data_IF_746081301995
#
_entry.id   IF_746081301995
#
_cell.length_a   1.000
_cell.length_b   1.000
_cell.length_c   1.000
_cell.angle_alpha   90.00
_cell.angle_beta   90.00
_cell.angle_gamma   90.00
#
_symmetry.space_group_name_H-M   'P 1'
#
loop_
_entity.id
_entity.type
_entity.pdbx_description
1 polymer ?
#
# COMPACT_ATOMS: atom_id res chain seq x y z
N UNK A 1 -3.49 11.04 18.19
CA UNK A 1 -3.98 11.13 16.20
C UNK A 1 -3.27 10.55 15.43
N UNK A 2 -1.73 11.11 15.20
CA UNK A 2 -0.97 10.28 14.39
C UNK A 2 -0.67 9.08 14.14
N UNK A 3 -0.83 7.82 15.59
CA UNK A 3 -0.48 6.31 15.36
C UNK A 3 -1.50 5.91 14.92
N UNK A 4 -2.84 6.67 15.37
CA UNK A 4 -4.25 6.22 14.56
C UNK A 4 -3.96 5.97 13.31
N UNK A 5 -3.81 7.38 12.70
CA UNK A 5 -4.14 7.73 11.15
C UNK A 5 -2.94 6.59 10.53
N UNK A 6 -1.72 6.38 10.89
CA UNK A 6 -0.67 5.53 10.67
C UNK A 6 -1.49 3.96 10.47
N UNK A 7 -1.81 3.76 11.93
CA UNK A 7 -2.17 2.80 11.72
C UNK A 7 -3.39 1.98 10.58
N UNK A 8 -4.66 3.18 10.22
CA UNK A 8 -5.48 3.24 9.39
C UNK A 8 -4.45 3.05 7.79
N UNK A 9 -3.77 3.65 7.53
CA UNK A 9 -2.49 3.57 6.48
C UNK A 9 -2.15 1.98 6.65
N UNK A 10 -1.66 1.29 7.13
CA UNK A 10 -0.87 0.75 7.83
C UNK A 10 -2.29 -0.92 6.78
N UNK A 11 -3.00 -0.55 8.18
CA UNK A 11 -4.25 -1.74 7.00
C UNK A 11 -4.38 -1.54 5.85
N UNK A 12 -4.53 -0.25 4.99
CA UNK A 12 -5.07 -0.19 4.08
C UNK A 12 -4.32 -0.41 2.89
N UNK A 13 -2.58 -0.84 3.41
CA UNK A 13 -1.40 -1.04 2.46
C UNK A 13 -1.06 -2.47 3.00
N UNK A 14 -1.45 -2.92 4.02
CA UNK A 14 -0.92 -4.26 4.44
C UNK A 14 -2.08 -5.47 4.87
N UNK A 15 -3.00 -4.66 5.13
CA UNK A 15 -4.11 -6.36 5.23
C UNK A 15 -5.39 -6.26 3.88
N UNK A 16 -5.57 -5.02 3.94
CA UNK A 16 -6.57 -4.58 2.54
C UNK A 16 -6.45 -5.51 1.37
N UNK A 17 -4.64 -5.26 0.67
CA UNK A 17 -4.56 -6.11 -0.84
C UNK A 17 -4.46 -7.42 -0.66
N UNK A 18 -4.67 -7.95 0.63
CA UNK A 18 -4.24 -9.26 1.09
C UNK A 18 -5.84 -10.08 0.73
N UNK A 19 -6.36 -9.32 1.20
CA UNK A 19 -8.11 -9.65 1.19
C UNK A 19 -8.60 -9.46 0.36
N UNK A 20 -8.34 -8.25 -0.85
CA UNK A 20 -8.94 -8.01 -2.08
C UNK A 20 -8.51 -8.58 -2.98
N UNK A 21 -7.06 -9.01 -3.08
CA UNK A 21 -6.38 -9.59 -4.62
C UNK A 21 -6.36 -11.06 -4.33
N UNK A 22 -6.29 -11.88 -3.47
CA UNK A 22 -6.02 -13.18 -2.74
C UNK A 22 -7.44 -13.97 -3.66
N UNK A 23 -7.37 -14.03 -5.10
CA UNK A 23 -8.64 -14.56 -5.41
C UNK A 23 -8.63 -14.85 -6.84
N UNK A 24 -9.76 -15.19 -7.81
CA UNK A 24 -9.56 -15.43 -9.27
C UNK A 24 -9.63 -14.52 -10.26
N UNK A 25 -9.52 -12.66 -10.03
CA UNK A 25 -9.43 -12.27 -10.46
C UNK A 25 -7.90 -11.41 -10.35
N UNK A 26 -6.94 -12.09 -9.26
CA UNK A 26 -6.06 -11.71 -9.36
C UNK A 26 -4.79 -12.55 -8.78
N UNK A 27 -3.90 -12.79 -7.45
CA UNK A 27 -3.48 -13.63 -7.18
C UNK A 27 -3.86 -15.32 -7.61
N UNK A 28 -5.04 -15.57 -7.56
CA UNK A 28 -5.15 -16.87 -8.24
C UNK A 28 -6.09 -16.85 -10.24
N UNK A 29 -5.40 -15.63 -10.31
CA UNK A 29 -6.11 -16.06 -11.71
C UNK A 29 -5.39 -16.55 -13.18
N UNK A 30 -6.67 -17.67 -13.96
CA UNK A 30 -5.37 -18.27 -14.70
C UNK A 30 -4.78 -18.10 -15.77
N UNK A 31 -5.57 -16.82 -16.39
CA UNK A 31 -5.10 -15.96 -17.18
C UNK A 31 -3.56 -15.72 -17.55
N UNK A 32 -2.99 -14.80 -16.08
CA UNK A 32 -1.78 -14.76 -15.79
C UNK A 32 -0.42 -15.85 -16.43
N UNK A 33 0.75 -15.34 -16.44
CA UNK A 33 1.53 -15.98 -16.37
C UNK A 33 1.71 -16.25 -14.78
N UNK A 34 2.17 -18.06 -14.77
CA UNK A 34 2.67 -18.66 -13.48
C UNK A 34 3.50 -17.64 -12.66
N UNK A 35 4.68 -16.62 -13.31
CA UNK A 35 5.75 -16.15 -13.02
C UNK A 35 5.12 -14.63 -12.32
N UNK A 36 3.93 -14.53 -12.88
CA UNK A 36 3.37 -13.10 -12.55
C UNK A 36 2.70 -13.23 -11.07
N UNK A 37 1.95 -14.45 -11.05
CA UNK A 37 1.58 -14.85 -9.67
C UNK A 37 2.21 -15.19 -8.55
N UNK A 38 3.65 -15.66 -8.88
CA UNK A 38 4.87 -15.38 -7.60
C UNK A 38 4.98 -13.99 -7.89
N UNK A 39 5.30 -12.94 -8.10
CA UNK A 39 5.40 -11.50 -7.34
C UNK A 39 4.20 -10.77 -7.08
N UNK A 40 2.98 -11.67 -7.19
CA UNK A 40 1.66 -10.65 -6.27
C UNK A 40 1.67 -11.52 -5.51
N UNK A 41 2.35 -12.77 -5.25
CA UNK A 41 2.05 -13.50 -3.70
C UNK A 41 3.80 -12.51 -2.99
N UNK A 42 4.60 -12.62 -3.60
CA UNK A 42 5.95 -11.87 -2.68
C UNK A 42 5.63 -10.58 -2.76
N UNK A 43 5.18 -9.51 -3.31
CA UNK A 43 4.19 -7.99 -2.94
C UNK A 43 3.09 -8.10 -1.59
N UNK A 44 2.84 -9.22 -2.15
CA UNK A 44 1.49 -9.37 -0.76
C UNK A 44 2.32 -9.68 0.94
N UNK A 45 2.53 -10.75 0.36
CA UNK A 45 3.36 -11.10 1.85
C UNK A 45 4.84 -9.91 2.23
N UNK A 46 5.50 -9.39 1.11
CA UNK A 46 6.31 -8.51 1.41
C UNK A 46 5.14 -7.06 2.37
N UNK A 47 4.42 -6.63 2.18
CA UNK A 47 3.63 -5.57 2.33
C UNK A 47 2.74 -6.01 3.80
N UNK A 48 2.43 -7.50 4.35
CA UNK A 48 1.88 -7.79 5.29
C UNK A 48 3.03 -8.05 6.03
N UNK A 49 4.63 -8.67 5.40
CA UNK A 49 5.30 -8.56 6.83
C UNK A 49 5.94 -7.21 7.12
N UNK A 50 5.89 -6.09 6.25
CA UNK A 50 6.49 -4.71 6.51
C UNK A 50 5.46 -3.97 7.57
N UNK A 51 3.95 -4.41 7.15
CA UNK A 51 2.93 -4.32 8.19
C UNK A 51 2.77 -4.55 9.49
N UNK A 52 3.28 -5.70 9.69
CA UNK A 52 3.12 -6.74 10.65
C UNK A 52 4.32 -5.65 11.61
N UNK A 53 5.79 -5.81 10.96
CA UNK A 53 6.76 -4.96 11.77
C UNK A 53 6.83 -3.42 12.46
N UNK A 54 5.60 -2.76 11.27
CA UNK A 54 5.70 -1.57 12.13
C UNK A 54 4.19 -1.23 12.64
N UNK A 55 3.26 -2.23 13.14
CA UNK A 55 2.28 -2.21 14.06
C UNK A 55 3.24 -2.37 15.15
N UNK A 56 3.79 -3.21 15.24
CA UNK A 56 4.60 -3.66 16.63
C UNK A 56 5.84 -2.41 16.96
N UNK A 57 6.07 -2.08 16.05
CA UNK A 57 6.68 -0.45 16.65
C UNK A 57 6.33 0.50 16.62
N UNK A 58 5.08 0.83 15.94
CA UNK A 58 3.97 1.65 16.70
C UNK A 58 3.20 1.92 17.86
N UNK A 59 2.76 0.38 17.95
CA UNK A 59 1.99 0.25 19.40
C UNK A 59 2.73 0.00 20.38
N UNK A 60 4.28 -0.89 20.47
CA UNK A 60 5.06 -1.93 21.23
C UNK A 60 6.32 -1.00 21.68
N UNK A 61 6.82 -0.50 20.55
CA UNK A 61 8.08 0.33 21.13
C UNK A 61 8.11 1.51 20.61
N UNK A 62 6.57 2.76 20.18
CA UNK A 62 6.54 3.65 20.20
C UNK A 62 7.21 4.37 19.11
N UNK A 63 7.97 3.61 18.36
CA UNK A 63 8.93 4.22 17.39
C UNK A 63 7.82 4.95 16.01
N UNK A 64 7.04 6.01 16.37
CA UNK A 64 6.14 6.42 15.49
C UNK A 64 6.51 6.80 14.31
N UNK A 65 8.00 7.34 14.09
CA UNK A 65 8.48 7.95 12.42
C UNK A 65 8.97 6.89 11.65
N UNK A 66 9.48 6.04 12.25
CA UNK A 66 10.06 4.93 11.72
C UNK A 66 9.02 3.96 11.11
N UNK A 67 7.53 3.67 11.93
CA UNK A 67 6.43 2.77 11.89
C UNK A 67 5.71 4.02 10.34
N UNK A 68 6.19 4.80 10.62
CA UNK A 68 5.11 5.79 9.76
C UNK A 68 6.10 5.87 8.58
N UNK A 69 7.11 5.99 8.14
CA UNK A 69 8.23 5.91 7.31
C UNK A 69 7.87 3.98 6.30
N UNK A 70 7.69 3.15 7.40
CA UNK A 70 7.49 1.62 6.47
C UNK A 70 5.97 2.11 6.01
N UNK A 71 5.20 2.20 6.82
CA UNK A 71 3.48 2.50 5.91
C UNK A 71 4.18 3.29 4.56
N UNK A 72 4.85 4.70 4.26
CA UNK A 72 5.07 5.07 3.60
C UNK A 72 5.58 4.42 2.34
N UNK A 73 6.60 3.73 2.61
CA UNK A 73 7.31 2.78 1.54
C UNK A 73 6.42 1.99 1.00
N UNK A 74 5.38 1.27 1.52
CA UNK A 74 4.30 0.54 1.22
C UNK A 74 3.39 1.50 0.06
N UNK A 75 2.80 2.33 0.38
CA UNK A 75 2.50 3.41 -0.73
C UNK A 75 3.18 3.72 -1.40
N UNK A 76 3.98 4.35 -1.67
CA UNK A 76 5.10 4.80 -2.41
C UNK A 76 5.59 3.94 -3.13
N UNK A 77 5.65 2.40 -3.11
CA UNK A 77 5.56 1.06 -4.27
C UNK A 77 4.28 1.02 -5.34
N UNK A 78 3.56 1.15 -4.44
CA UNK A 78 1.74 1.23 -5.51
C UNK A 78 2.04 2.61 -6.28
N UNK A 79 2.98 3.44 -5.79
CA UNK A 79 3.01 4.79 -6.34
C UNK A 79 3.87 4.98 -7.45
N UNK A 80 4.87 4.64 -7.31
CA UNK A 80 5.94 4.02 -8.25
C UNK A 80 5.66 3.43 -9.87
N UNK A 81 4.98 2.41 -8.67
CA UNK A 81 4.46 1.53 -10.05
C UNK A 81 3.34 1.91 -10.91
N UNK A 82 2.35 2.85 -10.39
CA UNK A 82 1.62 3.19 -11.11
C UNK A 82 2.09 4.57 -12.28
N UNK A 83 2.76 5.62 -11.73
CA UNK A 83 3.52 6.29 -12.14
C UNK A 83 4.57 5.76 -13.12
N UNK A 84 5.02 4.29 -13.25
CA UNK A 84 5.95 4.09 -14.35
C UNK A 84 5.59 2.83 -15.62
N UNK A 85 4.54 2.92 -14.99
CA UNK A 85 3.70 1.86 -16.06
C UNK A 85 4.17 1.56 -17.59
N UNK A 86 4.10 2.99 -18.18
CA UNK A 86 4.22 3.19 -19.32
C UNK A 86 5.30 2.64 -20.02
N UNK A 87 6.09 2.33 -18.98
CA UNK A 87 7.94 1.96 -19.63
C UNK A 87 7.61 0.57 -19.23
N UNK A 88 7.03 -0.28 -18.82
CA UNK A 88 6.58 -1.74 -18.56
C UNK A 88 5.93 -2.35 -19.55
N UNK A 89 4.82 -1.52 -19.89
CA UNK A 89 3.16 -1.83 -20.17
C UNK A 89 2.28 -2.44 -19.51
N UNK A 90 2.79 -1.84 -18.18
CA UNK A 90 1.71 -2.25 -17.19
C UNK A 90 0.33 -1.29 -17.34
N UNK A 91 -1.15 -1.99 -17.01
CA UNK A 91 -1.95 -1.50 -17.00
C UNK A 91 -2.89 -1.46 -15.67
N UNK A 92 -3.69 -0.04 -14.71
CA UNK A 92 -4.33 -0.17 -13.94
C UNK A 92 -5.02 -1.03 -13.39
N UNK A 93 -5.84 -1.83 -14.39
CA UNK A 93 -7.13 -3.03 -14.15
C UNK A 93 -6.46 -3.96 -15.10
N UNK A 94 -7.06 -5.02 -14.70
CA UNK A 94 -6.39 -6.26 -15.17
C UNK A 94 -7.57 -6.62 -16.70
N UNK A 95 -7.00 -7.14 -17.65
CA UNK A 95 -8.21 -7.42 -18.43
C UNK A 95 -9.09 -7.44 -18.46
N UNK A 96 -10.19 -7.07 -19.27
CA UNK A 96 -11.23 -7.59 -18.67
C UNK A 96 -12.30 -7.55 -17.30
N UNK A 97 -11.24 -6.89 -16.75
CA UNK A 97 -12.12 -6.18 -14.87
C UNK A 97 -12.68 -5.14 -15.46
N UNK A 98 -13.88 -5.04 -14.73
CA UNK A 98 -14.69 -3.73 -14.29
C UNK A 98 -14.25 -3.24 -12.76
N UNK A 99 -12.73 -2.55 -13.24
CA UNK A 99 -12.68 -1.42 -12.32
C UNK A 99 -13.81 -0.36 -12.01
N UNK A 100 -14.19 0.11 -10.72
CA UNK A 100 -14.82 1.48 -10.42
C UNK A 100 -14.08 2.48 -10.68
N UNK A 101 -14.42 3.83 -11.52
CA UNK A 101 -13.69 4.74 -11.51
C UNK A 101 -14.41 6.22 -10.80
N UNK A 102 -13.54 6.62 -10.55
CA UNK A 102 -14.01 8.31 -10.53
C UNK A 102 -13.16 9.56 -11.30
N UNK A 103 -13.65 10.20 -11.86
CA UNK A 103 -13.08 11.15 -12.71
C UNK A 103 -12.21 10.67 -13.55
N UNK A 104 -12.35 9.50 -14.36
CA UNK A 104 -11.50 8.78 -15.17
C UNK A 104 -10.30 7.89 -14.14
N UNK A 105 -10.14 8.05 -13.22
CA UNK A 105 -9.42 7.32 -12.47
C UNK A 105 -9.88 6.09 -11.79
N UNK A 106 -9.43 4.86 -12.18
CA UNK A 106 -9.51 3.97 -11.39
C UNK A 106 -9.50 3.98 -9.68
N UNK A 107 -10.27 3.21 -9.10
CA UNK A 107 -10.53 3.60 -7.96
C UNK A 107 -9.16 2.71 -6.72
N UNK A 108 -8.36 2.04 -7.70
CA UNK A 108 -7.69 1.79 -6.60
C UNK A 108 -6.64 2.82 -6.55
N UNK A 109 -6.38 3.33 -7.84
CA UNK A 109 -5.57 4.43 -7.49
C UNK A 109 -5.75 5.68 -6.88
N UNK A 110 -6.87 5.86 -6.42
CA UNK A 110 -7.21 7.55 -5.94
C UNK A 110 -7.24 6.61 -4.53
N UNK A 111 -7.60 5.38 -4.15
CA UNK A 111 -7.22 4.95 -2.59
C UNK A 111 -5.79 4.68 -2.58
N UNK A 112 -5.06 4.39 -3.40
CA UNK A 112 -3.86 4.14 -2.61
C UNK A 112 -2.66 5.86 -2.79
N UNK A 113 -3.34 6.50 -3.64
CA UNK A 113 -2.03 8.08 -3.73
C UNK A 113 -3.35 8.40 -2.48
N UNK A 114 -4.45 8.78 -1.90
CA UNK A 114 -5.26 8.80 -0.94
C UNK A 114 -4.15 8.82 0.04
N UNK A 115 -4.12 7.28 0.95
CA UNK A 115 -3.02 6.65 1.60
C UNK A 115 -1.58 7.08 1.75
N UNK A 116 -1.04 7.44 0.63
CA UNK A 116 0.37 7.99 0.07
C UNK A 116 0.48 9.47 0.91
N UNK A 117 -0.49 10.68 0.81
CA UNK A 117 -0.64 11.18 0.76
C UNK A 117 -1.05 12.00 2.17
N UNK A 118 -2.31 10.76 2.84
CA UNK A 118 -2.32 10.62 4.43
C UNK A 118 -1.15 10.88 5.23
N UNK A 119 -0.63 9.67 4.90
CA UNK A 119 0.93 9.42 6.15
C UNK A 119 1.91 9.88 5.57
N UNK A 120 2.25 10.73 4.22
CA UNK A 120 3.12 11.96 3.80
C UNK A 120 2.62 13.21 4.67
N UNK A 121 1.73 13.22 5.03
CA UNK A 121 1.19 14.06 5.94
C UNK A 121 1.49 14.44 7.81
N UNK A 122 0.90 13.30 7.77
CA UNK A 122 1.16 12.30 9.17
C UNK A 122 3.09 12.56 9.53
N UNK A 123 3.31 11.93 8.52
CA UNK A 123 5.17 11.99 8.75
C UNK A 123 5.68 13.52 8.86
N UNK A 124 4.92 14.15 8.07
CA UNK A 124 5.37 15.53 8.05
C UNK A 124 5.62 16.61 9.41
N UNK A 125 4.22 16.49 10.06
CA UNK A 125 3.79 17.04 11.57
C UNK A 125 4.86 15.65 12.22
N UNK A 126 4.91 14.60 12.22
CA UNK A 126 5.63 14.20 13.42
C UNK A 126 7.08 14.54 13.55
N UNK A 127 7.55 14.86 11.96
CA UNK A 127 9.11 14.98 12.40
C UNK A 127 9.39 16.97 12.30
N UNK A 128 7.87 17.25 12.65
CA UNK A 128 7.62 18.97 13.22
C UNK A 128 7.66 18.94 14.56
N UNK A 129 7.57 17.72 15.23
CA UNK A 129 7.54 17.56 16.78
C UNK A 129 8.44 17.08 17.37
N UNK A 130 8.99 17.82 18.63
CA UNK A 130 10.25 17.58 19.16
C UNK A 130 10.34 15.98 19.70
N UNK A 131 11.38 15.57 19.85
CA UNK A 131 11.31 13.97 20.24
C UNK A 131 10.93 13.74 21.57
N UNK A 132 10.06 13.55 21.92
CA UNK A 132 9.69 13.49 23.53
C UNK A 132 10.84 12.95 24.17
N UNK A 133 11.53 13.04 24.95
CA UNK A 133 12.41 12.60 25.82
C UNK A 133 12.17 12.06 27.04
#
# INVERSE_FOLDING_TARGET
MTKRLTTLCLLAGGILPVLVDVNPSHLLNPDWDSHARVHEAWRLSTNFLIFSLAIFLLWYKGMEKLAGLLSLCIHFGFVIGTLLMPLYGGEPVGEGMLEPKIVDIPLNMLFFYSMFLLQSCVLFFLFKQPDKK
#
